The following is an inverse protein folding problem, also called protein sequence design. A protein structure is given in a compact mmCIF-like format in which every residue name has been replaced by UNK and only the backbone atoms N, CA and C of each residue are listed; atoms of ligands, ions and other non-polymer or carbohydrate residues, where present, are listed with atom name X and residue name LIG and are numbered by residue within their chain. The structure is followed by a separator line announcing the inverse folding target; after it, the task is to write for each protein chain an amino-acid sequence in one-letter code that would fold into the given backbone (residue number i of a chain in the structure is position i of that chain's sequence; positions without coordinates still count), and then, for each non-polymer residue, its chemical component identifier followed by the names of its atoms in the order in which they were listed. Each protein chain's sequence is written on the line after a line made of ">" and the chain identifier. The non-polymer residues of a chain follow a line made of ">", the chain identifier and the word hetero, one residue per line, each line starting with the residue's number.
data_IF_398718005142
#
_entry.id   IF_398718005142
#
_cell.length_a   1.000
_cell.length_b   1.000
_cell.length_c   1.000
_cell.angle_alpha   90.00
_cell.angle_beta   90.00
_cell.angle_gamma   90.00
#
_symmetry.space_group_name_H-M   'P 1'
#
loop_
_entity.id
_entity.type
_entity.pdbx_description
1 polymer ?
#
# COMPACT_ATOMS: atom_id res chain seq x y z
N UNK A 1 28.77 9.83 -6.56
CA UNK A 1 26.99 9.34 -6.18
C UNK A 1 26.44 8.42 -5.31
N UNK A 2 26.20 9.29 -4.80
CA UNK A 2 25.95 8.20 -3.25
C UNK A 2 24.71 7.52 -3.77
N UNK A 3 24.66 6.14 -3.36
CA UNK A 3 23.73 5.18 -4.03
C UNK A 3 22.70 5.15 -2.90
N UNK A 4 21.86 5.61 -2.29
CA UNK A 4 20.87 6.29 -1.63
C UNK A 4 20.23 4.31 -1.14
N UNK A 5 20.56 3.49 -0.72
CA UNK A 5 20.36 2.35 -0.62
C UNK A 5 19.08 2.27 0.30
N UNK A 6 18.01 3.08 0.52
CA UNK A 6 16.98 3.24 1.36
C UNK A 6 15.92 2.42 0.54
N UNK A 7 15.17 1.53 0.76
CA UNK A 7 14.24 1.02 0.02
C UNK A 7 12.82 1.63 0.92
N UNK A 8 12.21 1.66 -0.86
CA UNK A 8 10.84 2.14 -0.43
C UNK A 8 9.92 1.19 -1.23
N UNK A 9 8.67 0.81 -0.84
CA UNK A 9 7.53 -0.14 -0.94
C UNK A 9 6.65 0.42 -0.83
N UNK A 10 5.76 0.12 -2.16
CA UNK A 10 4.94 0.96 -2.02
C UNK A 10 3.65 -0.71 -2.02
N UNK A 11 2.82 -0.32 -0.90
CA UNK A 11 1.51 -0.97 -0.30
C UNK A 11 0.65 -0.61 -1.07
N UNK A 12 -0.53 -1.91 -1.94
CA UNK A 12 -1.85 -1.27 -2.41
C UNK A 12 -2.57 -2.58 -1.57
N UNK A 13 -4.12 -1.95 -1.21
CA UNK A 13 -5.01 -2.46 -0.69
C UNK A 13 -6.32 -2.29 -1.68
N UNK A 14 -7.41 -3.06 -1.44
CA UNK A 14 -8.49 -2.86 -1.67
C UNK A 14 -9.32 -2.28 -0.57
N UNK A 15 -10.28 -1.40 -1.06
CA UNK A 15 -10.87 -1.29 0.35
C UNK A 15 -12.26 -1.35 -0.33
N UNK A 16 -13.18 -2.47 0.05
CA UNK A 16 -14.56 -2.72 -0.06
C UNK A 16 -15.35 -1.65 0.18
N UNK A 17 -15.91 -0.40 0.04
CA UNK A 17 -17.22 -0.17 -0.36
C UNK A 17 -18.43 0.02 -0.91
N UNK A 18 -19.32 -0.98 -0.51
CA UNK A 18 -20.09 -0.83 -1.35
C UNK A 18 -20.40 -0.82 -2.76
N UNK A 19 -20.81 -0.53 -3.54
CA UNK A 19 -20.63 -0.81 -4.88
C UNK A 19 -19.12 0.42 -5.22
N UNK A 20 -18.19 0.51 -4.43
CA UNK A 20 -17.26 1.90 -5.13
C UNK A 20 -15.85 1.28 -4.92
N UNK A 21 -15.49 0.87 -5.96
CA UNK A 21 -13.97 -0.05 -5.82
C UNK A 21 -12.85 1.38 -5.89
N UNK A 22 -12.42 0.97 -4.41
CA UNK A 22 -11.42 2.15 -4.11
C UNK A 22 -10.05 1.49 -3.41
N UNK A 23 -8.82 1.76 -3.73
CA UNK A 23 -7.32 1.51 -3.57
C UNK A 23 -6.80 2.57 -2.21
N UNK A 24 -6.42 2.19 -1.14
CA UNK A 24 -5.58 2.25 -0.09
C UNK A 24 -4.16 2.69 -0.88
N UNK A 25 -3.50 3.58 -1.07
CA UNK A 25 -1.96 2.93 -0.65
C UNK A 25 -1.38 4.09 -0.19
N UNK A 26 -0.14 3.28 0.45
CA UNK A 26 0.73 3.34 1.41
C UNK A 26 2.21 3.13 1.19
N UNK A 27 3.23 4.46 0.64
CA UNK A 27 4.71 4.05 0.70
C UNK A 27 5.38 4.47 1.91
N UNK A 28 6.18 3.24 2.04
CA UNK A 28 6.50 3.22 3.33
C UNK A 28 8.10 2.96 3.02
N UNK A 29 9.13 3.69 3.76
CA UNK A 29 10.86 3.50 3.79
C UNK A 29 11.00 2.94 5.26
N UNK A 30 12.21 2.43 4.43
CA UNK A 30 12.31 1.06 5.85
C UNK A 30 13.04 1.72 7.15
N UNK A 31 13.76 2.93 7.20
CA UNK A 31 14.39 3.79 8.03
C UNK A 31 13.00 4.91 8.67
N UNK A 32 12.32 5.51 8.20
CA UNK A 32 11.72 6.64 8.03
C UNK A 32 10.08 6.16 8.31
N UNK A 33 9.42 4.85 7.93
CA UNK A 33 7.97 4.69 8.16
C UNK A 33 7.40 5.55 6.94
N UNK A 34 5.81 5.75 7.13
CA UNK A 34 5.12 5.92 6.19
C UNK A 34 5.57 7.23 5.58
N UNK A 35 5.76 7.59 4.23
CA UNK A 35 6.31 8.14 3.52
C UNK A 35 5.25 9.13 3.13
N UNK A 36 3.71 7.96 2.06
CA UNK A 36 3.15 8.76 1.36
C UNK A 36 1.66 7.56 1.82
N UNK A 37 1.08 8.30 1.82
CA UNK A 37 -0.52 7.66 1.96
C UNK A 37 -1.49 8.30 0.92
N UNK A 38 -2.27 7.66 0.08
CA UNK A 38 -4.06 8.03 -0.75
C UNK A 38 -4.62 6.96 -0.54
N UNK A 39 -5.84 7.49 -1.50
CA UNK A 39 -6.91 6.69 -1.96
C UNK A 39 -7.40 7.28 -3.31
N UNK A 40 -7.37 6.38 -3.75
CA UNK A 40 -7.42 6.31 -5.56
C UNK A 40 -8.60 5.21 -5.99
N UNK A 41 -9.71 6.06 -6.73
CA UNK A 41 -10.82 5.29 -7.01
C UNK A 41 -10.52 4.16 -8.46
N UNK A 42 -10.07 3.14 -8.62
CA UNK A 42 -10.24 2.17 -9.73
C UNK A 42 -9.05 1.32 -9.24
N UNK A 43 -8.18 0.21 -10.15
CA UNK A 43 -7.37 -0.81 -9.93
C UNK A 43 -6.64 -0.43 -9.55
N UNK A 44 -5.18 -1.27 -9.43
CA UNK A 44 -3.58 -0.97 -9.57
C UNK A 44 -3.17 -0.12 -10.71
N UNK A 45 -3.42 -0.34 -11.14
CA UNK A 45 -3.16 0.73 -12.88
C UNK A 45 -2.70 2.34 -12.37
N UNK A 46 -4.18 2.46 -11.59
CA UNK A 46 -4.47 3.52 -11.81
C UNK A 46 -3.83 4.31 -10.45
N UNK A 47 -3.80 2.96 -9.70
CA UNK A 47 -2.76 3.89 -8.51
C UNK A 47 -1.46 4.12 -8.82
N UNK A 48 -0.60 2.72 -9.64
CA UNK A 48 0.78 3.31 -10.33
C UNK A 48 0.83 4.51 -11.26
N UNK A 49 -0.16 4.45 -12.32
CA UNK A 49 -0.16 5.79 -12.72
C UNK A 49 -0.08 7.23 -11.94
N UNK A 50 -1.08 7.47 -10.94
CA UNK A 50 -0.81 8.25 -10.17
C UNK A 50 0.11 8.63 -9.35
N UNK A 51 0.63 7.64 -8.55
CA UNK A 51 1.83 7.20 -8.08
C UNK A 51 3.12 7.76 -9.43
N UNK A 52 3.35 7.59 -9.94
CA UNK A 52 4.37 7.74 -11.23
C UNK A 52 3.78 9.83 -11.21
N UNK A 53 2.99 9.75 -12.04
CA UNK A 53 2.88 11.46 -12.09
C UNK A 53 3.05 12.23 -11.04
N UNK A 54 3.02 11.58 -9.85
CA UNK A 54 3.67 12.64 -8.38
C UNK A 54 4.86 12.07 -8.42
N UNK A 55 5.71 11.51 -9.03
CA UNK A 55 7.15 11.29 -8.91
C UNK A 55 7.53 10.46 -7.77
N UNK A 56 6.12 10.00 -7.30
CA UNK A 56 6.50 8.62 -5.99
C UNK A 56 7.63 7.52 -6.60
N UNK A 57 7.23 6.87 -7.85
CA UNK A 57 7.58 5.49 -8.30
C UNK A 57 9.16 5.73 -8.63
N UNK A 58 9.62 6.83 -8.85
CA UNK A 58 10.82 6.87 -8.83
C UNK A 58 12.16 6.43 -8.28
N UNK A 59 11.62 6.14 -6.44
CA UNK A 59 12.34 5.72 -5.67
C UNK A 59 11.47 4.10 -4.95
N UNK A 60 10.45 4.17 -5.35
CA UNK A 60 9.64 2.91 -5.02
C UNK A 60 10.72 1.57 -5.28
N UNK A 61 11.48 0.68 -5.06
CA UNK A 61 11.95 -0.36 -5.27
C UNK A 61 10.81 -1.72 -5.48
N UNK A 62 9.88 -1.91 -4.90
CA UNK A 62 8.89 -2.79 -4.78
C UNK A 62 7.34 -2.48 -4.69
N UNK A 63 6.38 -3.06 -5.45
CA UNK A 63 5.52 -2.80 -5.59
C UNK A 63 4.58 -4.28 -5.31
N UNK A 64 3.32 -3.82 -3.98
CA UNK A 64 3.24 -4.84 -3.05
C UNK A 64 1.58 -5.14 -3.39
N UNK A 65 1.21 -5.63 -3.97
CA UNK A 65 -0.57 -6.06 -3.72
C UNK A 65 -0.81 -6.92 -2.49
N UNK A 66 -1.42 -6.12 -0.94
CA UNK A 66 -1.63 -6.44 0.01
C UNK A 66 -3.12 -7.97 -0.12
N UNK A 67 -3.96 -7.37 -1.26
CA UNK A 67 -4.62 -8.68 -1.59
C UNK A 67 -4.10 -9.61 -2.37
N UNK A 68 -3.41 -9.83 -3.24
CA UNK A 68 -2.73 -10.79 -3.15
C UNK A 68 -1.45 -11.63 -2.86
N UNK A 69 -0.67 -10.59 -1.62
CA UNK A 69 0.38 -11.15 -0.50
C UNK A 69 -0.48 -12.07 0.22
N UNK A 70 -1.71 -11.73 0.88
CA UNK A 70 -2.54 -12.18 1.86
C UNK A 70 -2.82 -13.47 0.92
N UNK A 71 -3.13 -13.86 -0.26
CA UNK A 71 -3.83 -15.02 -0.42
C UNK A 71 -2.30 -15.66 -0.42
N UNK A 72 -1.37 -15.52 -0.90
CA UNK A 72 0.00 -16.22 -1.19
C UNK A 72 0.69 -16.39 0.26
N UNK A 73 0.47 -15.56 1.08
CA UNK A 73 1.07 -15.93 2.50
C UNK A 73 0.97 -17.64 3.42
N UNK A 74 0.02 -18.48 2.75
CA UNK A 74 0.20 -19.25 3.57
C UNK A 74 1.40 -20.66 3.06
N UNK A 75 2.29 -20.22 2.86
CA UNK A 75 3.46 -20.65 2.32
C UNK A 75 4.97 -20.17 3.01
N UNK A 76 4.87 -19.04 3.63
CA UNK A 76 6.40 -18.94 4.01
C UNK A 76 6.75 -17.84 5.10
N UNK A 77 7.22 -19.06 5.76
CA UNK A 77 8.07 -18.41 7.44
C UNK A 77 9.12 -17.44 7.53
N UNK A 78 8.52 -16.02 6.92
CA UNK A 78 9.93 -14.92 6.93
C UNK A 78 9.40 -13.78 7.59
N UNK A 79 10.53 -12.77 7.40
CA UNK A 79 9.95 -11.85 8.04
C UNK A 79 9.01 -10.55 7.24
N UNK A 80 9.38 -10.90 5.95
CA UNK A 80 8.38 -10.20 5.08
C UNK A 80 6.76 -10.70 5.86
N UNK A 81 6.25 -11.43 6.10
CA UNK A 81 5.04 -11.90 6.44
C UNK A 81 4.66 -10.86 7.63
N UNK A 82 5.49 -10.64 8.36
CA UNK A 82 5.23 -9.59 9.63
C UNK A 82 5.41 -8.31 9.23
N UNK A 83 5.57 -7.84 8.01
CA UNK A 83 5.72 -6.85 7.57
C UNK A 83 4.34 -6.67 6.90
N UNK A 84 4.12 -7.62 6.18
CA UNK A 84 2.61 -7.39 5.38
C UNK A 84 1.39 -7.07 6.50
N UNK A 85 1.66 -8.45 7.56
CA UNK A 85 0.72 -8.38 8.76
C UNK A 85 1.23 -6.74 9.26
N UNK A 86 1.76 -5.93 9.72
CA UNK A 86 1.75 -4.65 10.20
C UNK A 86 1.42 -4.00 9.79
N UNK A 87 1.72 -3.71 8.25
CA UNK A 87 1.33 -2.84 7.35
C UNK A 87 -0.46 -3.16 7.27
N UNK A 88 -0.97 -3.89 6.88
CA UNK A 88 -1.87 -4.51 6.99
C UNK A 88 -2.75 -4.40 7.82
N UNK A 89 -2.84 -4.14 8.78
CA UNK A 89 -3.26 -3.92 10.22
C UNK A 89 -3.61 -1.86 10.11
N UNK A 90 -2.05 -1.34 10.04
CA UNK A 90 -2.48 0.18 9.67
C UNK A 90 -3.47 0.59 8.74
N UNK A 91 -3.54 0.07 7.55
CA UNK A 91 -4.12 0.32 6.13
C UNK A 91 -5.82 -0.10 6.57
N UNK A 92 -5.97 -1.93 7.28
CA UNK A 92 -7.69 -2.14 7.93
C UNK A 92 -8.01 -0.98 8.93
N UNK A 93 -6.97 -0.21 9.94
CA UNK A 93 -7.91 0.97 10.49
C UNK A 93 -8.20 2.07 9.75
N UNK A 94 -6.94 2.53 8.65
CA UNK A 94 -7.38 3.56 7.92
C UNK A 94 -8.52 3.40 6.97
N UNK A 95 -8.56 2.03 6.34
CA UNK A 95 -10.10 1.53 5.85
C UNK A 95 -11.16 1.95 6.55
N UNK A 96 -11.37 1.41 7.79
CA UNK A 96 -12.21 1.79 8.80
C UNK A 96 -12.92 3.38 8.76
N UNK A 97 -11.82 4.22 8.81
CA UNK A 97 -12.33 5.46 8.98
C UNK A 97 -12.73 6.43 7.83
N UNK A 98 -12.14 5.93 6.74
CA UNK A 98 -12.43 5.68 5.54
C UNK A 98 -13.86 5.64 5.08
N UNK A 99 -14.23 4.66 5.03
CA UNK A 99 -15.52 3.61 5.05
C UNK A 99 -16.74 4.70 5.97
N UNK A 100 -16.21 5.02 7.07
CA UNK A 100 -17.05 5.94 7.85
C UNK A 100 -17.07 7.42 7.53
N UNK A 101 -16.02 7.87 6.84
CA UNK A 101 -16.68 8.93 6.55
C UNK A 101 -16.90 9.10 4.75
N UNK A 102 -17.27 8.37 4.28
CA UNK A 102 -17.73 7.99 2.60
C UNK A 102 -19.13 7.68 3.20
N UNK A 103 -19.08 6.74 4.21
CA UNK A 103 -20.29 6.01 4.58
C UNK A 103 -21.12 6.64 5.94
N UNK A 104 -21.62 7.89 5.77
CA UNK A 104 -23.02 7.79 6.06
C UNK A 104 -23.78 8.39 5.18
#
# INVERSE_FOLDING_TARGET
>A
MIIKNETRVLFIYSVKTGKIDLRLYAVIRGDKGLEHLGVISGGIDEVIENARKRGILDEVRFIVDLDGATLAGTHTSSIRQKWVSDILKILSTLEREIVRLIGT
#
